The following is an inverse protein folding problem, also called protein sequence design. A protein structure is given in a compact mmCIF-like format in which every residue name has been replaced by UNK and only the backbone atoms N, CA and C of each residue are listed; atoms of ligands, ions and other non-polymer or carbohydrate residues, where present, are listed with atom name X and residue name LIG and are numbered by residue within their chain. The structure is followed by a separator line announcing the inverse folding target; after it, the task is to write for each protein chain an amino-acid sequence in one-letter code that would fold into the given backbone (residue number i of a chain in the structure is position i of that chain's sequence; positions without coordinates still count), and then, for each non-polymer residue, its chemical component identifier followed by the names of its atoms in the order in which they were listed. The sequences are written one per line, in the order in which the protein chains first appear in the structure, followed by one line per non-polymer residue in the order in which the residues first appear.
data_IF_634427884474
#
_entry.id   IF_634427884474
#
_cell.length_a   1.000
_cell.length_b   1.000
_cell.length_c   1.000
_cell.angle_alpha   90.00
_cell.angle_beta   90.00
_cell.angle_gamma   90.00
#
_symmetry.space_group_name_H-M   'P 1'
#
loop_
_entity.id
_entity.type
_entity.pdbx_description
1 polymer ?
#
# COMPACT_ATOMS: atom_id res chain seq x y z
N UNK A 1 35.27 33.94 -4.53
CA UNK A 1 33.72 34.93 -3.43
C UNK A 1 33.26 33.95 -3.00
N UNK A 2 33.81 33.61 -1.50
CA UNK A 2 33.61 32.48 -0.77
C UNK A 2 31.49 33.47 -0.18
N UNK A 3 30.94 32.88 -0.53
CA UNK A 3 29.26 33.51 0.38
C UNK A 3 29.30 32.95 1.63
N UNK A 4 29.43 32.96 2.68
CA UNK A 4 29.60 32.79 4.15
C UNK A 4 27.83 32.45 4.15
N UNK A 5 27.47 30.94 4.31
CA UNK A 5 26.36 31.23 5.20
C UNK A 5 26.15 31.46 6.98
N UNK A 6 25.20 32.20 7.39
CA UNK A 6 25.27 32.81 8.77
C UNK A 6 24.77 31.47 9.50
N UNK A 7 26.00 30.75 10.69
CA UNK A 7 25.42 29.83 12.13
C UNK A 7 23.94 30.46 12.18
N UNK A 8 22.84 30.10 12.34
CA UNK A 8 21.37 30.62 12.79
C UNK A 8 21.40 29.73 14.47
N UNK A 9 21.45 30.53 15.34
CA UNK A 9 21.64 29.92 16.97
C UNK A 9 19.97 29.60 17.03
N UNK A 10 20.31 28.13 18.23
CA UNK A 10 18.80 28.17 19.12
C UNK A 10 18.20 29.24 19.46
N UNK A 11 19.40 29.87 20.16
CA UNK A 11 18.76 31.47 20.88
C UNK A 11 18.16 32.19 20.25
N UNK A 12 18.18 32.21 18.41
CA UNK A 12 18.03 33.36 18.06
C UNK A 12 16.63 33.01 17.38
N UNK A 13 16.22 31.96 17.17
CA UNK A 13 14.82 31.48 16.82
C UNK A 13 13.87 31.46 17.99
N UNK A 14 14.54 31.98 19.40
CA UNK A 14 12.96 31.80 20.30
C UNK A 14 12.82 33.22 20.54
N UNK A 15 13.76 34.29 20.01
CA UNK A 15 13.37 35.62 19.88
C UNK A 15 12.88 36.41 18.43
N UNK A 16 12.51 35.86 17.72
CA UNK A 16 11.53 35.79 16.50
C UNK A 16 10.42 35.47 16.72
N UNK A 17 9.87 35.14 17.90
CA UNK A 17 8.81 33.97 17.98
C UNK A 17 7.46 35.12 18.42
N UNK A 18 7.78 36.30 18.93
CA UNK A 18 6.57 37.10 19.34
C UNK A 18 5.64 37.81 17.76
N UNK A 19 6.07 37.50 16.88
CA UNK A 19 5.70 37.74 15.35
C UNK A 19 5.54 36.85 14.33
N UNK A 20 5.03 35.42 14.37
CA UNK A 20 5.20 33.90 13.68
C UNK A 20 3.71 34.02 12.91
N UNK A 21 3.72 34.26 12.13
CA UNK A 21 2.64 34.20 11.03
C UNK A 21 2.68 32.38 11.02
N UNK A 22 1.62 32.11 10.62
CA UNK A 22 1.05 30.78 9.66
C UNK A 22 2.16 30.93 8.14
N UNK A 23 3.20 30.66 8.03
CA UNK A 23 3.62 31.00 7.42
C UNK A 23 4.26 29.33 6.93
N UNK A 24 4.15 28.45 8.08
CA UNK A 24 4.45 26.75 7.58
C UNK A 24 3.98 26.23 8.35
N UNK A 25 3.84 25.03 8.33
CA UNK A 25 3.55 23.69 9.29
C UNK A 25 4.54 22.58 9.19
N UNK A 26 5.06 22.81 10.35
CA UNK A 26 6.12 21.60 10.57
C UNK A 26 5.17 20.11 11.04
N UNK A 27 5.34 19.44 9.54
CA UNK A 27 5.11 18.00 9.53
C UNK A 27 6.16 17.02 10.35
N UNK A 28 5.72 16.78 11.07
CA UNK A 28 6.64 15.50 12.38
C UNK A 28 6.11 14.51 12.70
N UNK A 29 5.05 14.23 12.39
CA UNK A 29 3.73 12.83 12.68
C UNK A 29 4.93 11.60 12.85
N UNK A 30 4.95 11.09 13.85
CA UNK A 30 5.76 9.87 14.25
C UNK A 30 5.22 8.17 13.14
N UNK A 31 5.85 7.65 12.09
CA UNK A 31 5.20 6.79 11.32
C UNK A 31 4.40 5.45 12.51
N UNK A 32 4.76 5.18 13.10
CA UNK A 32 4.47 3.84 14.22
C UNK A 32 4.28 4.28 15.19
N UNK A 33 3.05 3.25 15.32
CA UNK A 33 1.94 3.23 16.25
C UNK A 33 2.38 2.11 17.11
N UNK A 34 3.25 1.16 17.36
CA UNK A 34 3.34 0.35 18.19
C UNK A 34 5.00 -0.08 17.31
N UNK A 35 6.06 -0.33 18.34
CA UNK A 35 7.06 -1.11 18.25
C UNK A 35 7.12 -1.98 19.24
N UNK A 36 7.27 -3.73 18.85
CA UNK A 36 6.94 -4.39 19.72
C UNK A 36 8.58 -5.15 19.80
N UNK A 37 9.25 -5.09 21.00
CA UNK A 37 10.64 -5.56 21.30
C UNK A 37 10.84 -7.03 20.99
N UNK A 38 9.83 -7.58 20.79
CA UNK A 38 9.96 -9.15 20.17
C UNK A 38 9.59 -9.17 18.36
N UNK A 39 9.84 -8.19 17.76
CA UNK A 39 9.20 -7.95 16.33
C UNK A 39 9.88 -6.92 15.98
N UNK A 40 11.04 -7.77 15.07
CA UNK A 40 12.05 -6.49 14.19
C UNK A 40 11.32 -5.66 13.38
N UNK A 41 9.39 -5.19 13.49
CA UNK A 41 9.09 -4.70 12.38
C UNK A 41 7.93 -3.91 13.38
N UNK A 42 7.80 -3.03 13.00
CA UNK A 42 7.05 -1.64 13.79
C UNK A 42 5.74 -1.78 12.84
N UNK A 43 4.34 -1.68 14.07
CA UNK A 43 3.29 -1.31 13.31
C UNK A 43 3.35 -0.22 12.44
N UNK A 44 2.97 0.07 11.68
CA UNK A 44 2.77 1.24 10.57
C UNK A 44 1.39 2.11 10.76
N UNK A 45 1.19 3.34 11.11
CA UNK A 45 -0.37 4.15 10.61
C UNK A 45 -0.86 3.41 9.13
N UNK A 46 0.18 3.81 8.72
CA UNK A 46 0.05 3.26 6.68
C UNK A 46 -0.86 2.08 6.79
N UNK A 47 -0.16 1.27 7.42
CA UNK A 47 -0.75 -0.72 7.07
C UNK A 47 -2.02 -0.40 8.55
N UNK A 48 -2.53 -0.36 9.12
CA UNK A 48 -3.88 0.26 10.10
C UNK A 48 -4.53 0.76 8.89
N UNK A 49 -4.29 2.13 8.08
CA UNK A 49 -5.20 2.72 7.13
C UNK A 49 -5.67 2.06 6.08
N UNK A 50 -4.75 1.23 5.73
CA UNK A 50 -4.94 0.11 4.75
C UNK A 50 -5.49 -0.87 4.90
N UNK A 51 -5.66 -1.79 6.00
CA UNK A 51 -6.22 -2.26 6.32
C UNK A 51 -7.78 -2.33 6.54
N UNK A 52 -8.09 -1.01 7.27
CA UNK A 52 -9.46 -0.14 7.21
C UNK A 52 -10.54 0.03 6.12
N UNK A 53 -9.47 0.38 4.93
CA UNK A 53 -9.55 0.48 3.73
C UNK A 53 -10.30 -0.90 3.04
N UNK A 54 -9.69 -1.88 3.20
CA UNK A 54 -9.92 -2.88 2.86
C UNK A 54 -11.04 -3.64 3.99
N UNK A 55 -11.24 -3.28 4.63
CA UNK A 55 -12.33 -3.93 5.74
C UNK A 55 -13.82 -2.93 5.11
N UNK A 56 -13.41 -1.77 4.73
CA UNK A 56 -14.71 -1.11 4.63
C UNK A 56 -15.46 -1.15 2.99
N UNK A 57 -14.14 -1.61 1.70
CA UNK A 57 -14.85 -1.88 1.00
C UNK A 57 -15.29 -3.31 0.68
N UNK A 58 -15.04 -4.32 1.83
CA UNK A 58 -15.67 -5.71 1.45
C UNK A 58 -16.79 -5.32 2.33
N UNK A 59 -17.28 -4.52 3.35
CA UNK A 59 -18.65 -4.20 4.32
C UNK A 59 -19.39 -3.91 2.58
N UNK A 60 -18.79 -2.56 1.93
CA UNK A 60 -19.78 -1.72 0.73
C UNK A 60 -20.36 -3.06 0.01
N UNK A 61 -19.29 -3.81 -0.71
CA UNK A 61 -19.44 -4.70 -1.70
C UNK A 61 -20.45 -6.04 -1.78
N UNK A 62 -20.28 -6.25 0.06
CA UNK A 62 -21.25 -7.25 0.87
C UNK A 62 -22.45 -7.03 0.74
N UNK A 63 -23.00 -5.38 1.14
CA UNK A 63 -24.30 -5.01 0.81
C UNK A 63 -24.59 -4.93 -0.80
N UNK A 64 -23.92 -4.79 -1.91
CA UNK A 64 -24.42 -4.74 -3.15
C UNK A 64 -24.40 -5.99 -4.18
N UNK A 65 -23.75 -6.97 -3.02
CA UNK A 65 -24.11 -8.70 -3.67
C UNK A 65 -25.41 -9.08 -3.20
N UNK A 66 -25.56 -8.52 -1.75
CA UNK A 66 -27.18 -8.94 -1.26
C UNK A 66 -28.02 -8.34 -2.22
N UNK A 67 -27.43 -7.26 -2.67
CA UNK A 67 -29.26 -6.49 -3.16
C UNK A 67 -29.26 -6.70 -5.04
N UNK A 68 -27.92 -7.18 -5.31
CA UNK A 68 -27.82 -8.68 -6.35
C UNK A 68 -28.23 -9.55 -6.44
N UNK A 69 -28.79 -10.27 -5.49
CA UNK A 69 -28.86 -11.55 -4.65
C UNK A 69 -27.81 -12.55 -5.31
N UNK A 70 -27.06 -12.10 -4.94
CA UNK A 70 -25.52 -13.18 -5.21
C UNK A 70 -24.78 -13.34 -3.97
N UNK A 71 -24.44 -14.94 -3.58
CA UNK A 71 -24.11 -15.49 -2.54
C UNK A 71 -22.55 -14.90 -2.01
N UNK A 72 -22.24 -14.83 -1.16
CA UNK A 72 -21.60 -14.03 0.04
C UNK A 72 -20.27 -14.53 -0.28
N UNK A 73 -19.92 -16.21 -0.78
CA UNK A 73 -19.29 -16.78 -0.78
C UNK A 73 -18.88 -16.53 -2.31
N UNK A 74 -18.94 -16.02 -2.74
CA UNK A 74 -18.86 -15.54 -4.43
C UNK A 74 -17.75 -14.37 -4.27
N UNK A 75 -17.90 -13.32 -3.31
CA UNK A 75 -17.37 -12.33 -2.70
C UNK A 75 -16.01 -12.89 -1.96
N UNK A 76 -16.20 -13.50 -1.46
CA UNK A 76 -15.21 -14.28 -0.17
C UNK A 76 -13.87 -14.45 -1.50
N UNK A 77 -14.57 -15.44 -2.26
CA UNK A 77 -13.72 -15.95 -3.44
C UNK A 77 -13.01 -14.65 -4.80
N UNK A 78 -13.96 -13.68 -4.98
CA UNK A 78 -13.25 -12.51 -5.62
C UNK A 78 -12.33 -12.05 -4.67
N UNK A 79 -12.29 -11.49 -3.27
CA UNK A 79 -11.49 -11.10 -2.57
C UNK A 79 -10.18 -12.10 -2.69
N UNK A 80 -10.31 -13.01 -2.20
CA UNK A 80 -8.87 -14.15 -2.77
C UNK A 80 -8.19 -14.07 -3.75
N UNK A 81 -8.78 -13.89 -4.94
CA UNK A 81 -8.46 -13.34 -6.13
C UNK A 81 -7.40 -12.03 -6.13
N UNK A 82 -8.13 -11.13 -5.93
CA UNK A 82 -7.40 -9.67 -5.85
C UNK A 82 -6.81 -9.68 -5.20
N UNK A 83 -6.77 -10.29 -4.34
CA UNK A 83 -4.93 -9.95 -2.79
C UNK A 83 -4.33 -10.82 -3.37
N UNK A 84 -4.63 -12.31 -3.57
CA UNK A 84 -3.30 -12.83 -4.02
C UNK A 84 -2.47 -12.25 -5.80
N UNK A 85 -4.33 -11.78 -6.36
CA UNK A 85 -2.90 -11.24 -7.87
C UNK A 85 -2.65 -10.11 -7.48
N UNK A 86 -2.82 -9.13 -6.38
CA UNK A 86 -2.27 -7.63 -5.91
C UNK A 86 -1.26 -7.73 -5.41
N UNK A 87 -0.59 -9.08 -4.50
CA UNK A 87 0.83 -9.51 -4.07
C UNK A 87 1.35 -9.84 -5.00
N UNK A 88 1.27 -10.97 -5.70
CA UNK A 88 1.81 -11.55 -6.68
C UNK A 88 2.14 -10.22 -7.92
N UNK A 89 1.14 -9.58 -7.80
CA UNK A 89 1.74 -8.43 -9.49
C UNK A 89 2.39 -7.43 -8.66
N UNK A 90 2.37 -7.21 -7.42
CA UNK A 90 2.82 -6.14 -7.21
C UNK A 90 4.24 -6.47 -6.70
N UNK A 91 4.44 -7.96 -6.36
CA UNK A 91 6.36 -8.43 -6.17
C UNK A 91 7.22 -8.29 -7.35
N UNK A 92 6.07 -9.02 -8.75
CA UNK A 92 6.71 -9.47 -9.95
C UNK A 92 6.89 -7.96 -10.41
N UNK A 93 6.30 -7.12 -10.65
CA UNK A 93 6.26 -5.58 -11.13
C UNK A 93 7.59 -5.12 -10.67
N UNK A 94 7.22 -5.07 -9.45
CA UNK A 94 8.87 -4.60 -8.64
C UNK A 94 9.91 -5.11 -9.23
N UNK A 95 10.10 -6.52 -9.46
CA UNK A 95 11.43 -7.16 -9.85
C UNK A 95 11.18 -6.94 -11.50
N UNK A 96 10.49 -6.37 -12.19
CA UNK A 96 11.03 -6.28 -13.52
C UNK A 96 10.46 -4.74 -14.10
N UNK A 97 10.68 -4.08 -12.61
CA UNK A 97 10.91 -2.64 -13.18
C UNK A 97 11.92 -1.97 -12.51
N UNK A 98 12.42 -2.54 -11.34
CA UNK A 98 13.42 -2.33 -10.67
C UNK A 98 14.78 -2.83 -10.79
N UNK A 99 14.62 -4.16 -10.50
CA UNK A 99 16.09 -4.93 -10.84
C UNK A 99 16.19 -6.45 -11.13
N UNK A 100 15.61 -6.48 -12.44
CA UNK A 100 15.30 -7.96 -12.73
C UNK A 100 16.46 -8.50 -13.27
N UNK A 101 17.79 -8.24 -12.82
CA UNK A 101 19.22 -9.03 -12.61
C UNK A 101 19.69 -9.28 -11.39
N UNK A 102 19.42 -8.40 -10.19
CA UNK A 102 19.59 -9.37 -9.04
C UNK A 102 18.57 -10.62 -8.59
N UNK A 103 17.13 -10.37 -9.29
CA UNK A 103 16.54 -11.37 -8.46
C UNK A 103 16.61 -12.45 -9.29
N UNK A 104 16.96 -12.65 -10.67
CA UNK A 104 17.40 -13.34 -11.57
C UNK A 104 18.29 -14.41 -10.76
N UNK A 105 19.29 -14.07 -10.33
CA UNK A 105 20.71 -14.24 -9.18
C UNK A 105 20.50 -14.46 -7.80
N UNK A 106 19.28 -14.52 -7.33
CA UNK A 106 18.74 -14.84 -5.91
C UNK A 106 17.41 -14.81 -5.91
N UNK A 107 17.11 -16.58 -6.68
CA UNK A 107 15.53 -16.48 -7.02
C UNK A 107 14.82 -16.43 -5.69
N UNK A 108 15.24 -17.25 -4.42
CA UNK A 108 14.79 -16.66 -3.20
C UNK A 108 14.06 -15.73 -2.64
N UNK A 109 15.23 -14.91 -3.08
CA UNK A 109 14.75 -13.07 -2.44
C UNK A 109 13.63 -13.24 -3.40
N UNK A 110 13.03 -13.74 -4.80
CA UNK A 110 11.85 -13.73 -5.51
C UNK A 110 10.60 -13.24 -3.82
N UNK A 111 10.02 -13.96 -3.42
CA UNK A 111 9.52 -14.54 -2.54
C UNK A 111 9.68 -13.90 -0.91
N UNK A 112 10.40 -13.24 -0.89
CA UNK A 112 11.09 -12.44 0.37
C UNK A 112 9.73 -11.05 0.29
N UNK A 113 8.60 -10.81 0.30
CA UNK A 113 7.48 -9.66 0.09
C UNK A 113 7.83 -8.97 1.64
N UNK A 114 8.45 -9.43 2.79
CA UNK A 114 8.70 -8.90 4.03
C UNK A 114 9.69 -8.17 3.73
N UNK A 115 10.83 -8.13 2.89
CA UNK A 115 11.44 -7.36 2.99
C UNK A 115 11.56 -6.38 2.07
N UNK A 116 10.43 -5.57 1.98
CA UNK A 116 9.78 -4.35 0.79
C UNK A 116 9.95 -4.62 -0.45
N UNK A 117 9.37 -3.96 -1.21
CA UNK A 117 9.99 -3.97 -2.78
C UNK A 117 8.27 -4.52 -3.08
N UNK A 118 7.80 -3.60 -3.30
CA UNK A 118 6.42 -3.62 -3.64
C UNK A 118 5.86 -2.46 -4.50
N UNK A 119 5.51 -3.03 -5.83
CA UNK A 119 5.24 -1.97 -7.07
C UNK A 119 3.57 -1.66 -7.31
N UNK A 120 3.30 -0.80 -7.18
CA UNK A 120 1.74 -0.36 -7.26
C UNK A 120 1.30 -0.62 -8.73
N UNK A 121 1.98 -0.29 -9.74
CA UNK A 121 1.49 -1.00 -10.99
C UNK A 121 1.53 -2.13 -11.23
N UNK A 122 2.44 -2.71 -10.89
CA UNK A 122 2.42 -4.47 -10.89
C UNK A 122 1.22 -4.72 -9.73
N UNK A 123 0.97 -4.40 -8.55
CA UNK A 123 -0.38 -4.71 -8.13
C UNK A 123 -1.68 -4.32 -8.74
N UNK A 124 -1.86 -3.29 -9.33
CA UNK A 124 -3.04 -2.78 -10.01
C UNK A 124 -3.08 -3.91 -11.21
N UNK A 125 -1.91 -3.91 -12.24
CA UNK A 125 -2.07 -5.47 -13.15
C UNK A 125 -2.95 -6.72 -12.49
N UNK A 126 -2.44 -6.78 -11.36
CA UNK A 126 -2.26 -8.22 -10.85
C UNK A 126 -3.88 -8.26 -10.30
N UNK A 127 -4.63 -6.92 -10.06
CA UNK A 127 -5.76 -6.82 -9.44
C UNK A 127 -6.75 -7.36 -10.54
N UNK A 128 -6.30 -6.89 -11.98
CA UNK A 128 -7.16 -6.60 -13.37
C UNK A 128 -7.00 -8.53 -13.74
N UNK A 129 -5.93 -8.96 -13.61
CA UNK A 129 -5.62 -10.41 -14.05
C UNK A 129 -6.29 -11.29 -13.27
N UNK A 130 -6.44 -10.89 -11.52
CA UNK A 130 -7.44 -11.28 -10.05
C UNK A 130 -8.60 -11.55 -10.68
N UNK A 131 -9.31 -10.45 -11.06
CA UNK A 131 -10.50 -10.04 -11.89
C UNK A 131 -10.69 -10.83 -13.13
N UNK A 132 -10.01 -11.33 -13.72
CA UNK A 132 -9.97 -11.96 -14.92
C UNK A 132 -10.44 -13.39 -14.91
N UNK A 133 -9.45 -13.80 -14.44
CA UNK A 133 -9.32 -14.92 -14.11
C UNK A 133 -10.70 -15.76 -12.63
N UNK A 134 -11.27 -14.71 -11.82
CA UNK A 134 -12.32 -15.08 -11.43
C UNK A 134 -13.46 -15.31 -12.33
N UNK A 135 -13.45 -14.02 -13.03
CA UNK A 135 -14.50 -13.76 -13.82
C UNK A 135 -15.05 -15.58 -15.22
N UNK A 136 -13.51 -15.87 -15.46
CA UNK A 136 -13.90 -16.80 -16.74
C UNK A 136 -13.88 -18.24 -15.44
N UNK A 137 -13.54 -17.77 -14.51
CA UNK A 137 -13.86 -19.74 -13.68
C UNK A 137 -15.60 -19.54 -13.45
N UNK A 138 -15.99 -18.70 -13.01
CA UNK A 138 -17.58 -18.60 -12.59
C UNK A 138 -18.42 -17.94 -13.38
N UNK A 139 -17.87 -17.77 -14.85
CA UNK A 139 -18.57 -17.31 -16.76
C UNK A 139 -19.13 -16.36 -16.16
N UNK A 140 -18.57 -15.55 -15.13
CA UNK A 140 -19.33 -13.70 -15.23
C UNK A 140 -18.34 -12.98 -16.28
N UNK A 141 -19.27 -11.70 -16.20
CA UNK A 141 -18.95 -10.54 -17.52
C UNK A 141 -17.93 -10.19 -16.25
N UNK A 142 -16.63 -9.92 -17.37
CA UNK A 142 -15.48 -9.16 -16.42
C UNK A 142 -15.63 -8.08 -15.86
N UNK A 143 -16.70 -6.94 -16.87
CA UNK A 143 -16.83 -5.64 -16.75
C UNK A 143 -17.76 -5.44 -15.20
N UNK A 144 -18.86 -6.77 -15.34
CA UNK A 144 -19.42 -6.76 -14.24
C UNK A 144 -18.48 -6.89 -12.78
N UNK A 145 -17.49 -7.80 -12.95
CA UNK A 145 -16.59 -7.95 -11.43
C UNK A 145 -16.01 -6.79 -11.28
N UNK A 146 -15.64 -5.96 -12.42
CA UNK A 146 -14.85 -5.12 -12.65
C UNK A 146 -15.59 -3.56 -12.02
N UNK A 147 -16.40 -3.40 -12.16
CA UNK A 147 -17.28 -2.03 -11.28
C UNK A 147 -17.66 -2.00 -9.95
#
# INVERSE_FOLDING_TARGET
MHTYCPHFSYSDMITSSSALHLNYIVWNVESDILTLPIIDHSIRWYGLFWLLGIILSYQVLLVIFKKEYRPAELLDQLSIYILVGTVIGARLGHIFFYDPAYYLSHPFKILAIWEGGLASHGGGIGILIGIFLFARKHKLSFLWVAE
#
